data_IF_196391773200
#
_entry.id   IF_196391773200
#
_cell.length_a   1.000
_cell.length_b   1.000
_cell.length_c   1.000
_cell.angle_alpha   90.00
_cell.angle_beta   90.00
_cell.angle_gamma   90.00
#
_symmetry.space_group_name_H-M   'P 1'
#
loop_
_entity.id
_entity.type
_entity.pdbx_description
1 polymer ?
#
# COMPACT_ATOMS: atom_id res chain seq x y z
N UNK A 1 12.20 7.29 -6.02
CA UNK A 1 10.45 7.00 -6.45
C UNK A 1 9.81 7.32 -5.21
N UNK A 2 9.02 7.74 -6.00
CA UNK A 2 7.71 8.62 -5.20
C UNK A 2 6.89 6.87 -4.44
N UNK A 3 5.92 7.20 -3.34
CA UNK A 3 5.29 5.91 -3.16
C UNK A 3 3.93 6.15 -4.09
N UNK A 4 4.17 4.72 -4.65
CA UNK A 4 3.07 4.66 -5.61
C UNK A 4 2.27 2.95 -5.41
N UNK A 5 0.80 3.19 -5.85
CA UNK A 5 0.15 1.70 -5.43
C UNK A 5 0.12 0.78 -6.85
N UNK A 6 0.68 -0.21 -6.73
CA UNK A 6 1.21 -1.08 -7.84
C UNK A 6 0.03 -2.28 -7.29
N UNK A 7 -0.23 -2.96 -8.07
CA UNK A 7 -1.40 -3.76 -8.14
C UNK A 7 -0.91 -5.28 -8.34
N UNK A 8 -1.01 -5.91 -7.33
CA UNK A 8 -0.40 -7.63 -7.18
C UNK A 8 0.04 -8.26 -8.31
N UNK A 9 -0.90 -8.23 -9.37
CA UNK A 9 -0.57 -8.94 -10.30
C UNK A 9 0.47 -8.28 -11.50
N UNK A 10 0.73 -6.94 -11.19
CA UNK A 10 2.32 -6.59 -11.73
C UNK A 10 3.18 -6.71 -11.30
N UNK A 11 3.40 -6.63 -9.64
CA UNK A 11 4.25 -7.20 -9.09
C UNK A 11 4.57 -8.71 -8.97
N UNK A 12 3.38 -9.62 -9.22
CA UNK A 12 3.83 -10.97 -9.76
C UNK A 12 4.15 -10.98 -11.36
N UNK A 13 4.31 -10.63 -11.62
CA UNK A 13 4.43 -11.04 -13.51
C UNK A 13 5.70 -10.31 -13.52
N UNK A 14 6.54 -8.95 -12.63
CA UNK A 14 7.69 -8.53 -12.51
C UNK A 14 8.82 -9.69 -12.29
N UNK A 15 8.07 -10.16 -10.89
CA UNK A 15 9.15 -11.17 -10.73
C UNK A 15 9.51 -12.60 -11.73
N UNK A 16 7.55 -12.22 -12.12
CA UNK A 16 7.90 -14.56 -12.88
C UNK A 16 8.69 -13.79 -14.41
N UNK A 17 9.07 -12.64 -14.65
CA UNK A 17 9.73 -12.11 -16.17
C UNK A 17 11.35 -12.77 -15.31
N UNK A 18 11.82 -11.80 -14.44
CA UNK A 18 13.21 -12.23 -13.49
C UNK A 18 13.33 -14.03 -13.65
N UNK A 19 12.03 -14.77 -13.38
CA UNK A 19 11.93 -16.61 -13.44
C UNK A 19 12.59 -16.86 -14.51
N UNK A 20 11.99 -16.27 -15.52
CA UNK A 20 12.58 -17.19 -16.84
C UNK A 20 13.42 -16.16 -17.74
N UNK A 21 14.46 -15.74 -16.70
CA UNK A 21 16.18 -14.86 -16.98
C UNK A 21 15.76 -14.01 -18.05
N UNK A 22 15.02 -12.98 -17.80
CA UNK A 22 14.59 -11.82 -18.61
C UNK A 22 15.97 -10.88 -17.70
N UNK A 23 16.33 -9.93 -18.19
CA UNK A 23 17.56 -8.52 -17.75
C UNK A 23 16.92 -8.15 -16.76
N UNK A 24 17.59 -7.66 -15.39
CA UNK A 24 17.19 -7.55 -14.19
C UNK A 24 17.00 -5.62 -14.75
N UNK A 25 17.52 -5.26 -15.15
CA UNK A 25 17.54 -3.65 -15.97
C UNK A 25 16.26 -3.29 -16.71
N UNK A 26 16.28 -4.35 -17.59
CA UNK A 26 14.75 -4.17 -18.67
C UNK A 26 13.67 -4.32 -17.63
N UNK A 27 13.52 -5.08 -16.98
CA UNK A 27 12.43 -5.01 -16.15
C UNK A 27 12.56 -4.31 -15.25
N UNK A 28 13.30 -3.68 -14.54
CA UNK A 28 13.26 -2.59 -13.85
C UNK A 28 12.83 -1.06 -14.62
N UNK A 29 13.29 -1.19 -15.69
CA UNK A 29 12.86 0.01 -16.45
C UNK A 29 11.15 -0.10 -17.42
N UNK A 30 10.88 -1.19 -17.40
CA UNK A 30 9.56 -1.77 -18.30
C UNK A 30 8.84 -1.30 -17.08
N UNK A 31 8.68 -1.73 -15.39
CA UNK A 31 7.73 -1.87 -14.80
C UNK A 31 8.22 -0.16 -13.81
N UNK A 32 9.02 0.58 -14.02
CA UNK A 32 9.60 2.01 -13.27
C UNK A 32 9.45 1.65 -12.02
N UNK A 33 10.93 0.68 -11.73
CA UNK A 33 10.91 -0.08 -10.11
C UNK A 33 12.06 -0.25 -10.07
N UNK A 34 12.90 -0.03 -9.43
CA UNK A 34 14.07 -0.21 -8.46
C UNK A 34 14.34 -1.95 -8.24
N UNK A 35 15.50 -2.14 -8.57
CA UNK A 35 16.06 -3.69 -8.09
C UNK A 35 15.99 -4.08 -6.45
N UNK A 36 15.94 -3.23 -5.55
CA UNK A 36 15.52 -2.84 -4.30
C UNK A 36 14.25 -3.58 -3.82
N UNK A 37 13.56 -2.60 -5.17
CA UNK A 37 12.01 -3.09 -4.77
C UNK A 37 11.86 -4.44 -5.28
N UNK A 38 12.15 -5.14 -6.19
CA UNK A 38 12.28 -6.45 -6.59
C UNK A 38 12.62 -7.58 -5.74
N UNK A 39 13.86 -7.16 -5.43
CA UNK A 39 14.40 -7.40 -4.04
C UNK A 39 13.24 -8.13 -3.10
N UNK A 40 13.38 -7.07 -2.72
CA UNK A 40 12.17 -6.86 -1.62
C UNK A 40 10.77 -7.81 -1.73
N UNK A 41 9.92 -7.66 -2.97
CA UNK A 41 8.94 -8.19 -3.14
C UNK A 41 9.26 -10.41 -3.57
N UNK A 42 10.54 -10.46 -3.52
CA UNK A 42 11.08 -11.94 -4.12
C UNK A 42 11.53 -12.35 -2.28
N UNK A 43 11.74 -11.34 -1.74
CA UNK A 43 11.71 -12.04 0.03
C UNK A 43 10.90 -12.11 0.23
N UNK A 44 9.37 -11.11 0.20
CA UNK A 44 7.83 -11.39 0.43
C UNK A 44 7.42 -12.85 -0.10
N UNK A 45 7.85 -12.73 -1.20
CA UNK A 45 6.88 -14.07 -1.99
C UNK A 45 7.62 -15.79 -0.94
N UNK A 46 9.18 -16.06 -1.10
CA UNK A 46 9.32 -16.73 -0.02
C UNK A 46 8.57 -16.46 0.91
N UNK A 47 9.32 -15.37 1.95
CA UNK A 47 9.31 -16.06 3.55
C UNK A 47 7.42 -15.94 3.33
N UNK A 48 6.09 -15.21 3.20
CA UNK A 48 5.12 -15.41 2.85
C UNK A 48 4.00 -15.91 2.44
N UNK A 49 4.55 -16.46 0.97
CA UNK A 49 4.03 -16.99 -0.51
C UNK A 49 2.99 -15.78 -1.18
N UNK A 50 3.22 -14.83 -0.78
CA UNK A 50 2.89 -13.53 -1.23
C UNK A 50 3.55 -11.84 -1.41
N UNK A 51 4.05 -11.59 -2.90
CA UNK A 51 4.65 -10.24 -3.37
C UNK A 51 4.59 -9.46 -2.27
N UNK A 52 3.17 -9.08 -1.82
CA UNK A 52 2.22 -8.52 -0.98
C UNK A 52 2.54 -9.01 0.56
N UNK A 53 2.91 -8.36 1.80
CA UNK A 53 3.76 -8.64 3.01
C UNK A 53 2.00 -8.65 3.42
N UNK A 54 1.87 -10.06 4.49
CA UNK A 54 0.54 -9.79 5.48
C UNK A 54 0.73 -8.57 6.51
N UNK A 55 -0.72 -7.93 6.64
CA UNK A 55 -0.78 -6.84 7.83
C UNK A 55 -0.23 -6.83 9.00
N UNK A 56 0.81 -6.12 9.39
CA UNK A 56 1.50 -5.88 10.76
C UNK A 56 1.08 -6.18 11.74
N UNK A 57 0.15 -7.13 12.98
CA UNK A 57 -0.87 -7.10 13.93
C UNK A 57 -0.91 -5.50 14.92
N UNK A 58 0.43 -4.96 14.88
CA UNK A 58 0.86 -4.21 15.60
C UNK A 58 0.60 -2.88 14.99
N UNK A 59 -0.16 -2.57 13.34
CA UNK A 59 0.02 -1.70 12.51
C UNK A 59 -1.45 -1.26 12.42
N UNK A 60 -1.48 -0.15 13.18
CA UNK A 60 -3.44 -0.08 12.79
C UNK A 60 -3.47 0.39 11.23
N UNK A 61 -4.74 -0.02 11.24
CA UNK A 61 -5.44 -0.08 9.45
C UNK A 61 -5.70 1.59 9.29
N UNK A 62 -5.46 1.22 8.25
CA UNK A 62 -5.79 2.73 7.12
C UNK A 62 -7.00 3.42 7.62
N UNK A 63 -7.24 4.33 8.14
CA UNK A 63 -8.53 4.97 8.43
C UNK A 63 -9.34 5.13 7.11
N UNK A 64 -10.49 5.06 7.18
CA UNK A 64 -11.67 5.06 6.32
C UNK A 64 -12.19 6.71 6.24
N UNK A 65 -11.81 6.78 6.88
CA UNK A 65 -12.26 8.80 7.27
C UNK A 65 -11.01 9.71 7.01
N UNK A 66 -11.10 10.46 6.12
CA UNK A 66 -10.27 11.63 5.63
C UNK A 66 -10.30 12.60 6.82
N UNK A 67 -8.89 12.99 7.12
CA UNK A 67 -9.30 14.33 8.18
C UNK A 67 -10.27 15.30 7.96
N UNK A 68 -11.18 15.85 6.75
CA UNK A 68 -11.99 16.68 6.60
C UNK A 68 -13.22 15.78 6.73
N UNK A 69 -13.77 14.69 6.77
CA UNK A 69 -14.58 13.93 7.20
C UNK A 69 -14.47 13.77 8.83
N UNK A 70 -13.72 14.11 9.50
CA UNK A 70 -13.64 13.48 11.01
C UNK A 70 -13.39 14.99 11.07
N UNK A 71 -13.41 16.41 10.85
CA UNK A 71 -13.27 17.74 11.26
C UNK A 71 -15.07 18.21 11.22
N UNK A 72 -14.91 17.67 10.26
CA UNK A 72 -17.19 17.56 9.57
C UNK A 72 -17.70 17.11 10.95
N UNK A 73 -17.34 16.35 11.06
CA UNK A 73 -18.42 15.30 11.89
C UNK A 73 -18.07 15.65 13.75
N UNK A 74 -17.26 16.23 13.88
CA UNK A 74 -16.52 16.34 15.28
C UNK A 74 -17.68 18.12 15.12
N UNK A 75 -17.26 18.65 14.20
CA UNK A 75 -18.44 20.18 14.09
C UNK A 75 -19.74 20.13 14.29
N UNK A 76 -20.38 18.58 13.98
CA UNK A 76 -21.47 18.44 13.75
C UNK A 76 -22.05 18.00 15.10
N UNK A 77 -20.99 17.24 15.68
CA UNK A 77 -21.48 16.88 17.31
C UNK A 77 -21.46 18.05 17.99
N UNK A 78 -20.18 18.77 18.16
CA UNK A 78 -20.14 20.15 19.18
C UNK A 78 -21.54 20.62 18.80
N UNK A 79 -22.06 20.73 17.78
CA UNK A 79 -23.01 21.45 17.45
C UNK A 79 -24.53 21.16 18.33
N UNK A 80 -24.73 19.91 17.71
CA UNK A 80 -25.57 19.36 18.51
C UNK A 80 -25.38 18.98 20.27
N UNK A 81 -24.15 18.82 20.48
CA UNK A 81 -24.16 19.30 22.12
C UNK A 81 -24.49 20.30 22.53
N UNK A 82 -24.04 21.16 21.52
CA UNK A 82 -24.69 22.88 22.36
C UNK A 82 -26.27 23.61 22.14
N UNK A 83 -26.97 22.54 21.16
CA UNK A 83 -28.31 22.59 21.56
C UNK A 83 -29.01 21.85 21.96
N UNK A 84 -28.50 21.19 23.45
CA UNK A 84 -29.27 20.53 24.21
C UNK A 84 -29.73 21.90 25.42
N UNK A 85 -29.49 22.82 25.31
CA UNK A 85 -29.95 23.99 26.23
C UNK A 85 -31.37 24.53 25.72
N UNK A 86 -32.18 24.16 25.67
CA UNK A 86 -33.53 25.24 25.86
C UNK A 86 -34.46 24.19 26.61
#
# INVERSE_FOLDING_TARGET
MVFRHISKDIKDRALHLLSEGYITEDVCDIFDVSERSLCRRRANLEAHGSVIPPQQPIQGRPRILKADHTHNLLTLMEKVAGTTVE
#
